data_IF_041543627265
#
_entry.id   IF_041543627265
#
_cell.length_a   1.000
_cell.length_b   1.000
_cell.length_c   1.000
_cell.angle_alpha   90.00
_cell.angle_beta   90.00
_cell.angle_gamma   90.00
#
_symmetry.space_group_name_H-M   'P 1'
#
loop_
_entity.id
_entity.type
_entity.pdbx_description
1 polymer ?
#
# COMPACT_ATOMS: atom_id res chain seq x y z
N UNK A 1 -8.79 2.63 -20.77
CA UNK A 1 -7.46 3.70 -20.74
C UNK A 1 -7.31 2.88 -19.89
N UNK A 2 -5.50 3.31 -19.43
CA UNK A 2 -4.93 2.88 -18.10
C UNK A 2 -4.10 4.25 -17.42
N UNK A 3 -4.15 4.85 -16.23
CA UNK A 3 -3.68 5.85 -15.61
C UNK A 3 -3.83 5.45 -14.24
N UNK A 4 -2.74 6.56 -14.14
CA UNK A 4 -2.46 6.87 -12.27
C UNK A 4 -3.68 7.53 -11.65
N UNK A 5 -4.27 8.10 -10.46
CA UNK A 5 -4.69 8.62 -9.94
C UNK A 5 -4.66 10.29 -10.39
N UNK A 6 -3.77 10.56 -11.27
CA UNK A 6 -3.76 12.31 -11.64
C UNK A 6 -5.30 12.60 -12.51
N UNK A 7 -5.81 13.60 -11.35
CA UNK A 7 -7.65 13.89 -12.04
C UNK A 7 -7.67 14.12 -13.81
N UNK A 8 -6.58 15.45 -14.10
CA UNK A 8 -6.49 15.81 -15.27
C UNK A 8 -6.42 14.88 -16.47
N UNK A 9 -5.75 13.23 -16.41
CA UNK A 9 -5.97 12.43 -17.21
C UNK A 9 -7.27 11.89 -17.01
N UNK A 10 -7.64 11.26 -16.30
CA UNK A 10 -9.27 11.10 -15.78
C UNK A 10 -10.05 11.58 -16.48
N UNK A 11 -10.30 12.76 -16.40
CA UNK A 11 -10.94 13.64 -16.67
C UNK A 11 -11.27 14.02 -18.55
N UNK A 12 -9.88 13.98 -18.68
CA UNK A 12 -9.46 14.38 -20.43
C UNK A 12 -10.20 12.87 -21.14
N UNK A 13 -9.98 11.40 -20.84
CA UNK A 13 -10.26 10.32 -21.01
C UNK A 13 -11.88 10.19 -20.97
N UNK A 14 -12.16 10.70 -19.64
CA UNK A 14 -13.72 10.50 -20.20
C UNK A 14 -14.71 11.38 -20.73
N UNK A 15 -14.03 12.78 -21.27
CA UNK A 15 -14.50 13.25 -22.06
C UNK A 15 -14.32 12.72 -23.54
N UNK A 16 -12.96 12.41 -23.72
CA UNK A 16 -12.73 12.35 -25.17
C UNK A 16 -12.93 10.79 -25.38
N UNK A 17 -13.03 9.95 -24.61
CA UNK A 17 -12.95 8.37 -24.93
C UNK A 17 -14.35 8.01 -23.97
N UNK A 18 -15.65 8.27 -24.22
CA UNK A 18 -16.75 8.13 -23.30
C UNK A 18 -17.09 6.42 -23.57
N UNK A 19 -16.76 5.93 -24.53
CA UNK A 19 -16.80 4.17 -24.30
C UNK A 19 -15.75 3.62 -24.21
N UNK A 20 -14.26 4.68 -23.56
CA UNK A 20 -13.51 3.50 -22.93
C UNK A 20 -13.50 3.39 -21.50
N UNK A 21 -12.68 2.52 -21.11
CA UNK A 21 -13.09 1.75 -19.66
C UNK A 21 -12.01 2.62 -19.11
N UNK A 22 -12.12 3.72 -18.15
CA UNK A 22 -10.79 3.80 -17.20
C UNK A 22 -10.72 2.91 -16.55
N UNK A 23 -8.59 2.71 -16.22
CA UNK A 23 -8.33 1.77 -15.26
C UNK A 23 -7.42 2.52 -14.31
N UNK A 24 -7.51 2.67 -13.16
CA UNK A 24 -6.13 2.94 -11.99
C UNK A 24 -5.08 1.87 -12.37
N UNK A 25 -3.74 2.58 -12.10
CA UNK A 25 -2.95 1.49 -12.61
C UNK A 25 -3.01 0.80 -11.34
N UNK A 26 -2.80 -1.04 -11.12
CA UNK A 26 -2.54 -1.26 -9.59
C UNK A 26 -1.79 -1.27 -9.03
N UNK A 27 -0.68 -0.35 -9.10
CA UNK A 27 0.79 -0.20 -8.62
C UNK A 27 0.39 0.71 -8.05
N UNK A 28 -0.28 2.21 -8.30
CA UNK A 28 -1.07 3.35 -7.98
C UNK A 28 -1.18 3.01 -6.91
N UNK A 29 -2.76 2.26 -6.99
CA UNK A 29 -3.66 1.72 -6.07
C UNK A 29 -3.26 1.08 -4.83
N UNK A 30 -2.55 0.22 -4.77
CA UNK A 30 -1.81 -0.48 -3.32
C UNK A 30 -1.00 0.79 -2.99
N UNK A 31 -0.03 1.75 -3.92
CA UNK A 31 0.82 2.28 -3.05
C UNK A 31 0.25 4.02 -1.99
N UNK A 32 -0.79 3.89 -3.10
CA UNK A 32 -1.17 5.08 -2.04
C UNK A 32 -1.95 4.50 -0.52
N UNK A 33 -2.18 3.34 -0.39
CA UNK A 33 -3.01 2.87 1.08
C UNK A 33 -1.08 2.53 1.67
N UNK A 34 -0.44 1.65 0.98
CA UNK A 34 0.95 1.49 1.52
C UNK A 34 1.44 2.64 2.21
N UNK A 35 1.45 3.63 1.62
CA UNK A 35 2.37 5.50 1.87
C UNK A 35 1.97 5.61 3.26
N UNK A 36 0.60 5.76 3.38
CA UNK A 36 -0.18 5.53 4.67
C UNK A 36 0.90 4.56 6.10
N UNK A 37 0.62 3.82 5.71
CA UNK A 37 1.18 2.60 6.55
C UNK A 37 2.54 2.90 6.82
N UNK A 38 3.73 3.43 6.37
CA UNK A 38 4.86 3.59 5.93
C UNK A 38 4.84 4.73 6.74
N UNK A 39 3.94 6.04 6.50
CA UNK A 39 4.34 7.05 7.16
C UNK A 39 3.91 6.97 8.61
N UNK A 40 2.87 6.28 9.12
CA UNK A 40 2.36 6.28 10.20
C UNK A 40 3.80 5.77 11.43
N UNK A 41 4.11 4.53 10.72
CA UNK A 41 5.76 3.46 11.34
C UNK A 41 6.48 4.53 11.32
N UNK A 42 6.70 5.33 10.72
CA UNK A 42 7.82 6.17 10.25
C UNK A 42 7.45 7.46 11.68
N UNK A 43 6.18 7.89 12.21
CA UNK A 43 5.70 8.63 13.09
C UNK A 43 5.79 8.04 14.18
N UNK A 44 5.43 7.26 14.57
CA UNK A 44 5.75 6.23 15.52
C UNK A 44 7.30 5.73 16.43
N UNK A 45 7.92 5.68 15.10
CA UNK A 45 9.43 5.12 15.22
C UNK A 45 10.12 6.56 15.71
N UNK A 46 9.81 7.68 15.74
CA UNK A 46 10.75 9.23 15.54
C UNK A 46 9.95 9.11 17.03
N UNK A 47 9.03 8.50 17.81
CA UNK A 47 8.32 8.95 19.31
C UNK A 47 9.92 8.31 19.94
N UNK A 48 10.40 7.26 19.57
CA UNK A 48 11.61 6.87 20.37
C UNK A 48 13.22 7.22 20.32
N UNK A 49 14.09 7.24 21.08
CA UNK A 49 15.02 7.59 20.53
C UNK A 49 16.10 6.45 19.89
N UNK A 50 16.93 6.78 18.93
CA UNK A 50 17.47 5.59 17.88
C UNK A 50 18.34 4.31 18.50
N UNK A 51 18.56 3.98 19.66
CA UNK A 51 19.35 3.18 20.25
C UNK A 51 17.92 1.83 21.46
N UNK A 52 16.59 2.97 21.18
CA UNK A 52 15.50 1.90 22.01
C UNK A 52 15.66 0.84 21.31
N UNK A 53 14.47 -0.25 21.89
CA UNK A 53 14.33 -1.21 21.69
C UNK A 53 13.54 -1.09 20.49
N UNK A 54 12.28 -0.34 20.24
CA UNK A 54 11.11 0.10 19.36
C UNK A 54 11.56 0.73 17.75
N UNK A 55 12.75 1.37 18.23
CA UNK A 55 12.93 1.77 17.47
C UNK A 55 13.59 0.72 16.20
N UNK A 56 14.46 0.33 17.08
CA UNK A 56 15.44 -0.93 16.20
C UNK A 56 14.51 -1.61 15.62
N UNK A 57 13.55 -2.88 16.12
CA UNK A 57 12.87 -3.24 15.75
C UNK A 57 11.72 -2.54 14.72
N UNK A 58 11.34 -1.46 14.61
CA UNK A 58 10.46 -0.45 13.85
C UNK A 58 11.01 -0.47 12.75
N UNK A 59 12.17 -0.24 12.87
CA UNK A 59 13.53 0.52 11.29
C UNK A 59 13.46 -0.97 10.62
N UNK A 60 14.05 -1.80 11.40
CA UNK A 60 14.48 -3.25 10.94
C UNK A 60 13.84 -4.18 9.71
N UNK A 61 12.72 -4.37 10.56
CA UNK A 61 11.38 -5.35 10.74
C UNK A 61 10.12 -4.95 9.39
N UNK A 62 10.68 -3.79 9.46
CA UNK A 62 9.29 -2.92 8.53
C UNK A 62 8.50 -3.58 7.40
N UNK A 63 9.50 -4.38 6.86
CA UNK A 63 9.26 -5.24 5.52
C UNK A 63 7.79 -5.92 6.18
N UNK A 64 7.92 -6.69 7.31
CA UNK A 64 6.56 -7.16 7.67
C UNK A 64 4.91 -6.69 7.57
N UNK A 65 5.32 -5.49 7.81
CA UNK A 65 4.22 -4.55 7.52
C UNK A 65 3.46 -4.50 6.45
N UNK A 66 4.09 -5.09 5.24
CA UNK A 66 3.74 -5.19 3.85
C UNK A 66 3.31 -6.44 2.98
N UNK A 67 4.03 -7.57 3.96
CA UNK A 67 4.24 -8.51 3.69
C UNK A 67 1.92 -9.46 3.48
N UNK A 68 1.43 -10.30 3.33
CA UNK A 68 0.55 -10.52 3.64
C UNK A 68 0.20 -11.20 5.00
N UNK A 69 -0.63 -11.07 5.73
CA UNK A 69 -0.71 -11.74 6.88
C UNK A 69 -0.79 -13.35 7.02
N UNK A 70 -1.07 -13.75 5.78
CA UNK A 70 -1.69 -15.51 5.64
C UNK A 70 -0.29 -16.01 5.21
N UNK A 71 1.10 -14.82 4.97
CA UNK A 71 2.51 -15.27 4.66
C UNK A 71 3.57 -15.66 6.06
N UNK A 72 2.96 -14.16 6.89
CA UNK A 72 3.89 -14.64 7.91
C UNK A 72 3.90 -15.63 9.01
N UNK A 73 5.28 -16.32 9.10
CA UNK A 73 5.86 -17.14 9.38
C UNK A 73 5.85 -17.76 10.56
N UNK A 74 5.14 -18.64 11.16
CA UNK A 74 5.40 -18.72 13.35
C UNK A 74 6.48 -19.83 13.19
N UNK A 75 7.28 -20.26 12.18
CA UNK A 75 7.90 -21.29 12.41
C UNK A 75 9.56 -20.22 12.97
N UNK A 76 10.39 -20.85 14.07
CA UNK A 76 11.58 -20.45 14.68
C UNK A 76 12.50 -19.88 14.05
N UNK A 77 12.65 -18.72 14.32
CA UNK A 77 13.92 -18.22 13.27
C UNK A 77 14.60 -17.20 14.10
N UNK A 78 15.67 -16.90 14.17
CA UNK A 78 16.79 -16.13 14.82
C UNK A 78 16.98 -14.67 14.19
N UNK A 79 16.35 -13.51 15.43
CA UNK A 79 16.55 -12.78 14.81
C UNK A 79 17.44 -11.56 15.27
N UNK A 80 17.92 -10.70 14.14
CA UNK A 80 18.89 -9.35 14.98
C UNK A 80 17.77 -8.61 16.09
N UNK A 81 18.48 -8.11 16.99
CA UNK A 81 18.17 -7.32 18.13
C UNK A 81 16.80 -8.04 18.91
N UNK A 82 16.71 -9.59 18.99
CA UNK A 82 15.71 -10.52 19.65
C UNK A 82 15.34 -10.19 21.26
N UNK A 83 17.09 -10.09 21.54
CA UNK A 83 17.07 -10.40 23.43
C UNK A 83 15.99 -10.87 23.85
N UNK A 84 16.09 -12.60 22.99
CA UNK A 84 15.35 -13.70 23.36
C UNK A 84 13.40 -13.05 23.06
N UNK A 85 13.02 -12.39 22.52
CA UNK A 85 12.15 -11.56 22.66
C UNK A 85 10.90 -12.26 21.43
N UNK A 86 11.65 -12.41 20.51
CA UNK A 86 10.91 -12.94 19.27
C UNK A 86 11.33 -14.26 18.86
N UNK A 87 10.35 -15.28 18.55
CA UNK A 87 10.80 -16.70 17.88
C UNK A 87 10.09 -16.78 16.45
N UNK A 88 9.53 -16.28 16.02
CA UNK A 88 8.67 -16.23 14.60
C UNK A 88 8.51 -14.68 13.83
N UNK A 89 8.47 -14.53 12.61
CA UNK A 89 7.76 -13.40 12.21
C UNK A 89 6.45 -12.77 12.59
N UNK A 90 5.82 -13.54 13.07
CA UNK A 90 4.36 -13.69 14.06
C UNK A 90 4.62 -12.58 15.43
N UNK A 91 5.22 -13.30 16.34
CA UNK A 91 6.29 -12.21 17.68
C UNK A 91 6.37 -10.75 17.18
N UNK A 92 7.07 -10.90 16.44
CA UNK A 92 7.70 -9.23 15.45
C UNK A 92 6.66 -8.40 15.13
N UNK A 93 5.93 -9.17 14.39
CA UNK A 93 4.64 -8.13 13.66
C UNK A 93 3.67 -8.11 14.92
N UNK A 94 3.11 -8.58 15.61
CA UNK A 94 2.39 -8.67 17.08
C UNK A 94 3.17 -7.21 18.14
N UNK A 95 4.61 -7.32 18.46
CA UNK A 95 4.94 -7.22 18.93
C UNK A 95 5.06 -5.31 18.21
N UNK A 96 5.40 -4.79 16.72
CA UNK A 96 5.36 -3.78 16.56
C UNK A 96 4.03 -3.03 16.22
N UNK A 97 2.74 -3.83 16.12
CA UNK A 97 1.45 -3.94 15.97
C UNK A 97 0.92 -2.96 17.63
N UNK A 98 1.56 -3.91 18.57
CA UNK A 98 1.23 -3.31 20.14
C UNK A 98 1.87 -2.32 20.44
N UNK A 99 3.02 -1.55 19.49
CA UNK A 99 3.44 -0.21 20.05
C UNK A 99 2.21 1.25 20.18
N UNK A 100 1.33 1.04 18.78
CA UNK A 100 0.75 2.27 18.56
C UNK A 100 -0.54 1.24 17.81
N UNK A 101 -1.98 2.36 18.85
CA UNK A 101 -3.29 1.43 18.13
C UNK A 101 -3.54 1.97 16.92
N UNK A 102 -3.28 3.21 16.32
CA UNK A 102 -3.84 3.85 15.02
C UNK A 102 -2.71 2.82 13.70
N UNK A 103 -1.86 2.70 14.65
CA UNK A 103 -0.76 1.86 13.85
C UNK A 103 -1.45 0.65 13.28
N UNK A 104 -1.46 -0.23 14.14
CA UNK A 104 -2.38 -1.41 14.40
C UNK A 104 -3.59 -1.41 13.24
N UNK A 105 -4.54 -0.28 13.70
CA UNK A 105 -5.98 -0.13 13.05
C UNK A 105 -5.24 0.04 11.10
N UNK A 106 -4.89 1.16 10.76
CA UNK A 106 -4.23 0.95 9.54
C UNK A 106 -3.72 -0.23 9.06
N UNK A 107 -3.01 -1.01 9.82
CA UNK A 107 -1.76 -2.16 9.13
C UNK A 107 -3.47 -3.19 8.87
N UNK A 108 -4.45 -3.54 9.89
CA UNK A 108 -5.56 -4.35 9.09
C UNK A 108 -6.34 -3.70 8.18
N UNK A 109 -6.69 -2.86 8.13
CA UNK A 109 -6.96 -1.90 6.88
C UNK A 109 -6.34 -2.37 5.86
N UNK A 110 -5.12 -2.25 5.84
CA UNK A 110 -4.33 -2.68 4.26
C UNK A 110 -4.37 -3.74 3.96
N UNK A 111 -4.24 -4.82 5.11
CA UNK A 111 -4.20 -6.01 4.70
C UNK A 111 -5.83 -6.44 4.06
N UNK A 112 -6.82 -5.86 4.65
CA UNK A 112 -8.02 -6.62 3.91
C UNK A 112 -8.37 -5.55 3.06
N UNK A 113 -7.78 -4.46 2.67
CA UNK A 113 -7.73 -4.47 0.99
C UNK A 113 -6.85 -5.01 -0.21
N UNK A 114 -5.84 -5.11 0.98
CA UNK A 114 -4.88 -6.40 -0.58
C UNK A 114 -5.44 -7.24 -0.73
N UNK A 115 -6.08 -8.13 0.39
CA UNK A 115 -6.54 -9.19 0.25
C UNK A 115 -7.71 -9.01 -0.56
N UNK A 116 -9.04 -8.21 -0.56
CA UNK A 116 -10.39 -7.95 -1.28
C UNK A 116 -9.42 -8.02 -2.41
N UNK A 117 -8.29 -7.15 -3.21
CA UNK A 117 -7.71 -6.46 -4.24
C UNK A 117 -7.30 -7.66 -4.82
N UNK A 118 -6.46 -8.63 -4.67
CA UNK A 118 -5.33 -9.38 -4.82
C UNK A 118 -6.60 -10.93 -5.05
N UNK A 119 -7.67 -11.30 -4.34
CA UNK A 119 -8.58 -12.44 -4.49
C UNK A 119 -9.85 -11.87 -5.10
N UNK A 120 -9.75 -10.53 -6.40
CA UNK A 120 -10.76 -9.85 -6.80
C UNK A 120 -12.41 -9.87 -6.41
N UNK A 121 -12.12 -9.79 -4.88
CA UNK A 121 -13.36 -9.55 -4.06
C UNK A 121 -14.03 -8.54 -4.32
N UNK A 122 -14.73 -7.77 -5.40
CA UNK A 122 -14.93 -6.64 -5.51
C UNK A 122 -16.05 -6.09 -4.51
N UNK A 123 -17.06 -7.07 -3.96
CA UNK A 123 -17.77 -6.82 -2.92
C UNK A 123 -17.37 -6.46 -1.27
N UNK A 124 -16.27 -7.20 -1.19
CA UNK A 124 -15.57 -7.37 -0.11
C UNK A 124 -14.28 -5.77 -0.36
N UNK A 125 -14.13 -4.94 -1.49
CA UNK A 125 -13.39 -4.02 -1.77
C UNK A 125 -13.67 -2.79 -1.56
N UNK A 126 -15.24 -2.99 -2.17
CA UNK A 126 -15.97 -1.74 -1.85
C UNK A 126 -16.10 -1.49 -0.14
N UNK A 127 -16.73 -2.63 0.38
CA UNK A 127 -17.05 -2.80 1.89
C UNK A 127 -15.91 -1.92 2.26
N UNK A 128 -14.62 -2.39 2.01
CA UNK A 128 -13.17 -1.89 2.53
C UNK A 128 -13.15 -0.10 2.55
N UNK A 129 -13.70 0.23 1.04
CA UNK A 129 -13.23 1.33 0.52
C UNK A 129 -14.65 2.07 0.95
N UNK A 130 -15.71 1.66 1.67
CA UNK A 130 -16.60 2.11 2.21
C UNK A 130 -16.90 2.52 3.27
N UNK A 131 -15.77 2.06 4.16
CA UNK A 131 -15.84 1.89 5.75
C UNK A 131 -16.08 3.70 6.24
N UNK A 132 -16.45 3.69 7.71
CA UNK A 132 -16.11 4.81 7.70
C UNK A 132 -14.55 4.92 8.12
N UNK A 133 -13.85 6.17 8.17
CA UNK A 133 -12.76 6.25 8.59
C UNK A 133 -12.73 7.49 9.01
N UNK A 134 -13.56 8.28 10.07
CA UNK A 134 -13.27 9.75 10.26
C UNK A 134 -12.81 9.73 12.26
N UNK A 135 -12.56 8.38 12.36
CA UNK A 135 -10.99 8.59 13.71
C UNK A 135 -9.38 8.06 13.44
N UNK A 136 -9.41 8.11 11.65
CA UNK A 136 -8.09 8.06 11.16
C UNK A 136 -7.79 8.89 11.01
N UNK A 137 -6.29 9.10 10.82
CA UNK A 137 -5.75 10.44 10.34
C UNK A 137 -5.95 11.02 9.07
N UNK A 138 -5.98 12.27 8.92
CA UNK A 138 -6.28 13.06 7.62
C UNK A 138 -5.51 12.56 6.63
N UNK A 139 -4.70 12.10 6.48
CA UNK A 139 -3.67 10.96 5.53
C UNK A 139 -4.88 9.90 5.16
N UNK A 140 -5.22 8.85 6.00
CA UNK A 140 -6.54 7.84 5.67
C UNK A 140 -7.33 8.52 5.05
N UNK A 141 -7.87 9.63 5.30
CA UNK A 141 -9.01 10.17 5.27
C UNK A 141 -9.27 10.03 3.99
N UNK A 142 -8.26 11.12 3.86
CA UNK A 142 -7.73 11.52 2.35
C UNK A 142 -7.92 10.26 1.42
N UNK A 143 -7.35 9.15 1.85
CA UNK A 143 -6.63 8.10 0.45
C UNK A 143 -7.91 7.41 0.34
N UNK A 144 -9.12 7.26 1.34
CA UNK A 144 -10.04 6.52 1.15
C UNK A 144 -11.68 7.56 0.37
N UNK A 145 -11.45 9.01 0.77
CA UNK A 145 -12.17 9.96 -0.25
C UNK A 145 -11.73 9.52 -1.72
N UNK A 146 -10.49 9.46 -1.92
CA UNK A 146 -9.80 9.56 -2.77
C UNK A 146 -10.55 8.41 -3.93
N UNK A 147 -10.32 6.58 -3.08
CA UNK A 147 -10.32 5.30 -3.38
C UNK A 147 -12.22 5.72 -3.72
N UNK A 148 -13.03 6.22 -2.88
CA UNK A 148 -14.53 6.38 -3.22
C UNK A 148 -14.68 7.20 -4.66
N UNK A 149 -13.78 8.06 -4.48
CA UNK A 149 -14.12 9.05 -5.64
C UNK A 149 -14.23 8.18 -7.24
N UNK A 150 -12.95 7.37 -7.14
CA UNK A 150 -12.36 6.59 -8.17
C UNK A 150 -13.18 5.14 -8.15
N UNK A 151 -13.71 4.69 -6.89
CA UNK A 151 -13.98 3.04 -7.12
C UNK A 151 -14.21 2.36 -8.37
N UNK A 152 -14.90 2.96 -9.14
CA UNK A 152 -15.48 2.41 -10.16
C UNK A 152 -14.25 2.03 -11.57
N UNK A 153 -13.22 2.86 -11.34
CA UNK A 153 -11.65 2.72 -12.28
C UNK A 153 -11.31 1.79 -11.05
N UNK A 154 -11.29 1.69 -9.94
CA UNK A 154 -10.08 0.84 -9.07
C UNK A 154 -10.90 -0.56 -9.30
N UNK A 155 -12.18 -0.38 -9.63
CA UNK A 155 -13.36 -1.91 -9.58
C UNK A 155 -12.01 -2.79 -11.14
N UNK A 156 -12.82 -1.38 -11.80
CA UNK A 156 -12.10 -1.81 -13.57
C UNK A 156 -10.67 -2.49 -13.38
N UNK A 157 -9.81 -2.25 -12.62
CA UNK A 157 -8.36 -2.41 -12.44
C UNK A 157 -8.38 -3.94 -12.06
N UNK A 158 -9.18 -4.59 -11.37
CA UNK A 158 -9.64 -6.13 -10.91
C UNK A 158 -10.13 -6.87 -12.19
N UNK A 159 -11.36 -6.37 -13.03
CA UNK A 159 -11.65 -6.42 -14.17
C UNK A 159 -11.21 -7.41 -15.30
N UNK A 160 -10.08 -6.17 -15.42
CA UNK A 160 -9.47 -5.95 -16.62
C UNK A 160 -8.16 -6.06 -15.97
N UNK A 161 -7.39 -7.36 -17.06
CA UNK A 161 -5.94 -7.27 -17.43
C UNK A 161 -4.53 -6.28 -17.43
N UNK A 162 -5.03 -4.72 -17.90
CA UNK A 162 -4.30 -3.82 -18.42
C UNK A 162 -3.70 -3.25 -17.17
N UNK A 163 -2.56 -2.93 -17.53
CA UNK A 163 -1.36 -1.67 -16.97
C UNK A 163 -0.48 -1.37 -17.16
N UNK A 164 -0.14 -0.08 -17.01
CA UNK A 164 1.07 0.83 -17.77
C UNK A 164 2.47 0.18 -17.30
N UNK A 165 2.41 -1.01 -17.15
CA UNK A 165 4.18 -1.38 -16.73
C UNK A 165 4.49 -1.70 -18.14
N UNK A 166 4.21 -1.86 -19.16
CA UNK A 166 4.95 -2.20 -20.82
C UNK A 166 5.08 -0.88 -20.77
N UNK A 167 4.46 0.49 -20.97
CA UNK A 167 4.63 1.72 -21.04
C UNK A 167 6.05 2.38 -20.31
N UNK A 168 6.07 1.82 -19.16
CA UNK A 168 6.48 2.20 -18.00
C UNK A 168 8.29 2.13 -18.34
N UNK A 169 8.05 0.56 -18.69
CA UNK A 169 9.68 -0.65 -19.32
C UNK A 169 10.49 0.70 -20.18
N UNK A 170 8.95 0.84 -21.37
CA UNK A 170 9.81 1.55 -22.33
C UNK A 170 10.01 2.72 -22.24
N UNK A 171 9.29 3.41 -21.46
CA UNK A 171 9.85 4.87 -20.86
C UNK A 171 11.17 4.71 -20.19
N UNK A 172 11.12 3.94 -19.43
CA UNK A 172 12.58 3.68 -18.25
C UNK A 172 14.37 3.07 -19.47
N UNK A 173 13.52 2.78 -20.56
CA UNK A 173 14.58 2.09 -21.51
C UNK A 173 14.99 3.38 -22.22
N UNK A 174 14.16 4.73 -22.64
CA UNK A 174 14.44 5.75 -23.26
C UNK A 174 15.19 6.22 -22.25
N UNK A 175 14.95 6.62 -21.25
CA UNK A 175 15.34 7.44 -20.01
C UNK A 175 17.17 6.96 -19.74
N UNK A 176 17.48 5.38 -20.21
CA UNK A 176 17.98 5.01 -20.16
C UNK A 176 19.37 5.10 -21.35
N UNK A 177 19.07 4.70 -22.26
CA UNK A 177 19.50 5.39 -24.03
C UNK A 177 19.66 6.69 -23.91
N UNK A 178 18.95 7.51 -23.61
CA UNK A 178 19.31 9.54 -23.12
C UNK A 178 20.36 9.02 -22.42
N UNK A 179 20.59 9.07 -21.49
CA UNK A 179 21.80 9.00 -20.37
C UNK A 179 23.17 8.28 -20.57
N UNK A 180 23.01 7.42 -21.73
CA UNK A 180 24.15 6.94 -22.40
C UNK A 180 24.52 7.58 -23.60
N UNK A 181 23.60 8.02 -24.13
CA UNK A 181 23.82 8.33 -25.57
C UNK A 181 24.31 9.86 -25.59
N UNK A 182 24.00 10.59 -23.82
CA UNK A 182 24.70 12.04 -23.72
C UNK A 182 25.17 12.59 -22.59
N UNK A 183 26.07 11.15 -22.45
CA UNK A 183 26.92 11.24 -21.11
C UNK A 183 28.68 10.88 -21.12
#
# INVERSE_FOLDING_TARGET
>A
FVSDFYSTYLDVASNLFPNAKIIIDRFHIKRLLSVNLKNKRIEVMKTFKKYNFPYKVLKRYKKLLFKNFNEISIEYKAFKYNYNKFHSEYDVLNYILSIDEELEEIYWVYQDFIEAFDKKDIEGLREVINRDYSMFSISVQTTFETYKKYEEYIINAIKYIYSNGIVDGINTKIKLLKRVGYG
#
